data_IF_330091898729
#
_entry.id   IF_330091898729
#
_cell.length_a   1.000
_cell.length_b   1.000
_cell.length_c   1.000
_cell.angle_alpha   90.00
_cell.angle_beta   90.00
_cell.angle_gamma   90.00
#
_symmetry.space_group_name_H-M   'P 1'
#
loop_
_entity.id
_entity.type
_entity.pdbx_description
1 polymer ?
#
# COMPACT_ATOMS: atom_id res chain seq x y z
N UNK A 1 -22.57 -9.09 4.86
CA UNK A 1 -21.11 -8.45 4.86
C UNK A 1 -20.69 -7.51 6.16
N UNK A 2 -19.76 -8.24 6.99
CA UNK A 2 -19.54 -7.64 7.43
C UNK A 2 -18.20 -6.20 7.28
N UNK A 3 -18.39 -5.03 8.31
CA UNK A 3 -17.86 -3.87 7.87
C UNK A 3 -16.65 -3.86 8.06
N UNK A 4 -15.52 -3.08 8.15
CA UNK A 4 -14.29 -2.33 8.75
C UNK A 4 -14.45 -2.01 9.84
N UNK A 5 -14.98 -1.62 10.39
CA UNK A 5 -15.44 -0.92 11.63
C UNK A 5 -15.39 -2.25 12.94
N UNK A 6 -16.49 -3.03 12.65
CA UNK A 6 -16.66 -4.66 12.76
C UNK A 6 -15.24 -5.21 13.25
N UNK A 7 -14.46 -5.29 12.02
CA UNK A 7 -13.06 -5.97 12.30
C UNK A 7 -12.03 -5.29 13.39
N UNK A 8 -12.36 -4.09 12.72
CA UNK A 8 -11.45 -3.63 13.71
C UNK A 8 -11.67 -3.42 15.09
N UNK A 9 -12.87 -3.15 16.00
CA UNK A 9 -13.20 -3.61 17.19
C UNK A 9 -12.73 -5.33 17.69
N UNK A 10 -12.63 -6.33 16.45
CA UNK A 10 -12.46 -7.44 17.19
C UNK A 10 -10.50 -7.62 16.94
N UNK A 11 -10.05 -6.65 16.44
CA UNK A 11 -8.32 -6.48 16.83
C UNK A 11 -8.13 -5.91 17.99
N UNK A 12 -9.12 -4.87 18.57
CA UNK A 12 -9.05 -4.65 20.03
C UNK A 12 -9.55 -5.57 20.94
N UNK A 13 -10.69 -6.13 20.80
CA UNK A 13 -10.97 -7.34 21.86
C UNK A 13 -10.25 -8.11 21.90
N UNK A 14 -9.03 -8.01 23.43
CA UNK A 14 -8.35 -8.74 24.28
C UNK A 14 -9.15 -10.05 24.67
N UNK A 15 -10.30 -10.26 24.70
CA UNK A 15 -11.04 -11.66 25.14
C UNK A 15 -11.00 -12.42 23.91
N UNK A 16 -10.91 -11.84 22.84
CA UNK A 16 -10.22 -13.25 21.43
C UNK A 16 -8.72 -13.52 21.43
N UNK A 17 -8.68 -14.78 21.01
CA UNK A 17 -7.55 -15.00 20.86
C UNK A 17 -6.26 -14.54 19.96
N UNK A 18 -5.02 -14.59 20.02
CA UNK A 18 -4.72 -13.56 19.06
C UNK A 18 -5.15 -13.93 17.50
N UNK A 19 -5.00 -15.08 17.19
CA UNK A 19 -5.19 -15.96 15.62
C UNK A 19 -6.60 -14.94 15.11
N UNK A 20 -7.29 -14.82 16.14
CA UNK A 20 -8.94 -14.05 15.51
C UNK A 20 -8.58 -12.52 15.47
N UNK A 21 -7.97 -11.98 16.23
CA UNK A 21 -7.38 -11.07 16.09
C UNK A 21 -6.90 -10.53 14.92
N UNK A 22 -5.50 -11.14 14.71
CA UNK A 22 -4.56 -10.96 13.16
C UNK A 22 -6.06 -11.91 12.04
N UNK A 23 -6.55 -12.88 12.25
CA UNK A 23 -7.19 -12.92 10.67
C UNK A 23 -8.20 -11.74 10.68
N UNK A 24 -8.93 -10.79 11.90
CA UNK A 24 -10.00 -9.94 11.44
C UNK A 24 -8.85 -8.38 11.08
N UNK A 25 -8.02 -8.28 11.31
CA UNK A 25 -6.86 -7.74 11.08
C UNK A 25 -6.56 -7.43 9.19
N UNK A 26 -5.78 -8.95 8.86
CA UNK A 26 -6.21 -9.32 7.53
C UNK A 26 -7.48 -9.10 6.74
N UNK A 27 -8.82 -9.45 7.14
CA UNK A 27 -9.75 -9.01 6.49
C UNK A 27 -10.08 -7.82 6.43
N UNK A 28 -9.50 -6.37 7.70
CA UNK A 28 -9.39 -4.86 7.19
C UNK A 28 -8.78 -4.82 5.85
N UNK A 29 -7.41 -5.34 5.92
CA UNK A 29 -6.61 -5.07 4.30
C UNK A 29 -7.02 -5.82 3.49
N UNK A 30 -7.82 -6.70 3.50
CA UNK A 30 -8.93 -7.23 2.32
C UNK A 30 -10.15 -5.84 1.91
N UNK A 31 -10.37 -4.65 2.65
CA UNK A 31 -11.43 -4.21 2.71
C UNK A 31 -10.71 -2.53 1.95
N UNK A 32 -9.19 -2.53 2.34
CA UNK A 32 -9.04 -1.40 2.29
C UNK A 32 -6.93 -1.88 1.93
N UNK A 33 -6.46 -1.68 0.88
CA UNK A 33 -5.10 -1.98 0.89
C UNK A 33 -4.80 -1.13 -0.18
N UNK A 34 -4.27 0.39 0.40
CA UNK A 34 -3.62 1.11 -0.69
C UNK A 34 -2.47 0.82 -1.72
N UNK A 35 -1.56 -0.17 -0.85
CA UNK A 35 -0.37 -0.61 -2.09
C UNK A 35 -0.27 -2.06 -2.50
N UNK A 36 -2.09 -2.31 -2.74
CA UNK A 36 -2.38 -3.91 -2.81
C UNK A 36 -2.16 -4.87 -1.75
N UNK A 37 -2.80 -6.27 -1.73
CA UNK A 37 -3.06 -6.92 -0.49
C UNK A 37 -1.73 -7.18 0.10
N UNK A 38 -0.79 -7.74 -0.63
CA UNK A 38 0.47 -8.07 -0.04
C UNK A 38 1.81 -7.02 0.20
N UNK A 39 1.82 -6.09 -0.13
CA UNK A 39 2.39 -5.50 0.03
C UNK A 39 2.02 -4.24 1.55
N UNK A 40 0.47 -4.45 1.31
CA UNK A 40 -0.01 -3.68 2.50
C UNK A 40 0.20 -4.14 3.53
N UNK A 41 0.10 -5.25 3.53
CA UNK A 41 0.35 -6.68 4.48
C UNK A 41 2.01 -6.36 5.25
N UNK A 42 2.25 -6.97 4.09
CA UNK A 42 4.52 -6.88 4.34
C UNK A 42 4.29 -5.42 5.35
N UNK A 43 3.97 -4.14 4.92
CA UNK A 43 4.03 -2.48 5.09
C UNK A 43 3.96 -2.77 6.84
N UNK A 44 2.33 -3.28 6.78
CA UNK A 44 2.04 -3.23 8.27
C UNK A 44 3.10 -4.10 9.17
N UNK A 45 3.69 -5.11 8.88
CA UNK A 45 4.47 -6.18 9.33
C UNK A 45 5.41 -5.47 10.14
N UNK A 46 6.09 -3.72 9.15
CA UNK A 46 7.14 -3.50 9.31
C UNK A 46 6.52 -2.19 10.04
N UNK A 47 5.92 -0.91 10.22
CA UNK A 47 5.31 -0.33 10.39
C UNK A 47 5.10 -0.70 12.02
N UNK A 48 4.38 -1.15 12.02
CA UNK A 48 3.57 -1.66 13.36
C UNK A 48 4.44 -2.59 13.97
N UNK A 49 5.63 -3.09 13.45
CA UNK A 49 6.64 -3.77 14.30
C UNK A 49 5.74 -5.68 14.76
N UNK A 50 5.21 -5.99 13.63
CA UNK A 50 4.40 -7.11 13.98
C UNK A 50 5.41 -8.42 14.36
N UNK A 51 5.32 -9.08 15.22
CA UNK A 51 6.34 -9.97 15.67
C UNK A 51 5.75 -11.51 14.48
N UNK A 52 7.14 -11.96 14.31
CA UNK A 52 6.73 -13.37 14.25
C UNK A 52 5.47 -14.31 14.92
N UNK A 53 5.96 -14.23 16.68
CA UNK A 53 4.93 -14.81 17.58
C UNK A 53 4.54 -13.93 18.47
N UNK A 54 3.41 -13.86 18.23
CA UNK A 54 1.87 -12.35 18.16
C UNK A 54 2.32 -12.39 20.00
N UNK A 55 2.67 -13.48 20.56
CA UNK A 55 2.27 -13.75 21.86
C UNK A 55 3.88 -12.28 22.49
N UNK A 56 4.86 -12.06 21.81
CA UNK A 56 5.60 -11.04 22.08
C UNK A 56 5.30 -9.94 22.15
N UNK A 57 4.30 -9.55 21.55
CA UNK A 57 3.76 -7.90 21.38
C UNK A 57 2.29 -8.11 20.55
N UNK A 58 1.27 -8.36 21.40
CA UNK A 58 -0.01 -8.71 20.63
C UNK A 58 -0.52 -7.05 20.50
N UNK A 59 -0.06 -5.91 21.21
CA UNK A 59 -0.15 -4.85 20.53
C UNK A 59 0.05 -4.06 19.73
N UNK A 60 1.02 -4.89 18.66
CA UNK A 60 1.12 -4.55 16.85
C UNK A 60 -0.02 -4.70 16.17
N UNK A 61 -1.15 -5.48 16.67
CA UNK A 61 -2.06 -5.36 15.76
C UNK A 61 -2.92 -4.64 15.98
N UNK A 62 -3.05 -4.03 16.79
CA UNK A 62 -3.82 -2.58 17.14
C UNK A 62 -3.17 -1.74 16.71
N UNK A 63 -1.76 -1.22 16.86
CA UNK A 63 -0.87 -0.04 16.14
C UNK A 63 -1.01 -0.54 14.61
N UNK A 64 -1.21 -1.68 14.27
CA UNK A 64 -1.06 -2.08 12.45
C UNK A 64 -2.85 -1.59 11.72
N UNK A 65 -3.56 -1.96 12.54
CA UNK A 65 -4.99 -1.71 12.14
C UNK A 65 -5.53 -0.52 12.74
N UNK A 66 -4.74 0.37 13.49
CA UNK A 66 -4.87 2.26 13.86
C UNK A 66 -4.69 2.76 12.50
N UNK A 67 -3.16 2.61 12.03
CA UNK A 67 -2.36 2.81 10.75
C UNK A 67 -3.67 3.02 9.71
N UNK A 68 -3.66 1.71 9.64
CA UNK A 68 -4.92 1.47 8.67
C UNK A 68 -6.09 2.45 8.65
N UNK A 69 -6.40 2.26 9.33
CA UNK A 69 -7.78 3.07 9.46
C UNK A 69 -7.69 4.87 10.08
N UNK A 70 -6.50 5.00 10.29
CA UNK A 70 -6.12 6.38 10.01
C UNK A 70 -6.49 7.15 8.23
N UNK A 71 -5.49 6.05 7.67
CA UNK A 71 -5.47 6.45 5.88
C UNK A 71 -6.65 6.07 5.45
N UNK A 72 -7.33 5.14 5.93
CA UNK A 72 -8.61 4.68 5.22
C UNK A 72 -10.03 6.19 5.48
N UNK A 73 -9.75 6.83 6.80
CA UNK A 73 -10.75 7.82 7.24
C UNK A 73 -10.43 8.68 5.85
N UNK A 74 -8.74 9.05 6.10
CA UNK A 74 -8.04 9.85 4.86
C UNK A 74 -9.01 9.73 3.49
N UNK A 75 -8.87 8.71 3.11
CA UNK A 75 -9.26 8.45 1.77
C UNK A 75 -10.89 7.99 1.50
N UNK A 76 -11.57 8.09 2.45
CA UNK A 76 -13.11 7.47 2.84
C UNK A 76 -13.69 9.54 2.23
N UNK A 77 -13.31 9.94 3.18
CA UNK A 77 -13.45 11.97 2.62
C UNK A 77 -13.18 12.21 1.67
N UNK A 78 -12.03 12.08 1.06
CA UNK A 78 -11.55 12.30 -0.37
C UNK A 78 -13.04 11.28 -1.45
N UNK A 79 -12.87 10.26 -0.84
CA UNK A 79 -13.52 9.72 -2.23
C UNK A 79 -15.57 9.96 -2.02
N UNK A 80 -15.62 10.86 -1.06
CA UNK A 80 -16.90 10.68 -0.42
C UNK A 80 -17.08 12.75 -1.45
N UNK A 81 -16.09 13.21 -1.27
CA UNK A 81 -15.95 14.31 -2.15
C UNK A 81 -15.73 14.71 -3.52
N UNK A 82 -15.16 13.33 -3.87
CA UNK A 82 -14.69 13.34 -5.09
C UNK A 82 -16.60 12.32 -5.95
N UNK A 83 -16.99 11.43 -5.64
CA UNK A 83 -18.36 11.06 -5.70
C UNK A 83 -19.23 12.41 -5.52
N UNK A 84 -19.67 13.14 -4.80
CA UNK A 84 -20.50 14.74 -5.10
C UNK A 84 -19.62 15.49 -5.97
N UNK A 85 -18.63 15.40 -6.32
CA UNK A 85 -18.34 16.23 -7.45
C UNK A 85 -18.65 15.43 -8.77
N UNK A 86 -18.38 14.18 -9.15
CA UNK A 86 -18.61 13.63 -9.96
C UNK A 86 -20.42 13.50 -10.38
N UNK A 87 -21.40 13.34 -9.18
CA UNK A 87 -22.65 13.24 -9.29
C UNK A 87 -22.94 15.06 -9.73
N UNK A 88 -22.58 15.81 -9.08
CA UNK A 88 -22.62 17.17 -9.66
C UNK A 88 -22.53 17.63 -11.26
N UNK A 89 -21.35 16.75 -11.68
CA UNK A 89 -20.93 17.26 -12.79
C UNK A 89 -21.68 16.55 -14.12
N UNK A 90 -21.79 14.84 -13.25
CA UNK A 90 -23.15 14.01 -14.49
C UNK A 90 -24.33 15.09 -14.59
N UNK A 91 -24.83 15.66 -13.49
CA UNK A 91 -26.11 16.27 -13.62
C UNK A 91 -25.91 17.34 -14.65
N UNK A 92 -25.32 17.77 -14.55
CA UNK A 92 -24.70 19.49 -15.83
C UNK A 92 -24.06 18.57 -16.86
N UNK A 93 -24.49 17.27 -17.12
CA UNK A 93 -23.94 16.61 -18.34
C UNK A 93 -22.58 16.12 -18.47
N UNK A 94 -22.25 17.07 -17.82
CA UNK A 94 -20.27 16.47 -18.04
C UNK A 94 -20.24 15.12 -17.20
N UNK A 95 -19.92 13.94 -18.39
CA UNK A 95 -20.22 12.45 -18.10
C UNK A 95 -18.72 12.19 -18.34
N UNK A 96 -17.55 12.43 -19.46
CA UNK A 96 -16.24 12.18 -18.80
C UNK A 96 -15.77 12.90 -17.33
N UNK A 97 -14.87 12.45 -16.94
CA UNK A 97 -14.02 12.24 -15.95
C UNK A 97 -12.65 12.75 -16.29
N UNK A 98 -12.30 13.87 -15.67
CA UNK A 98 -10.84 15.42 -15.73
C UNK A 98 -9.89 14.13 -15.65
N UNK A 99 -8.81 14.25 -16.40
CA UNK A 99 -7.59 13.67 -15.76
C UNK A 99 -6.53 14.61 -14.96
N UNK A 100 -5.98 14.25 -13.73
CA UNK A 100 -5.88 13.01 -12.88
C UNK A 100 -6.86 12.57 -12.57
N UNK A 101 -7.30 10.97 -12.71
CA UNK A 101 -8.52 10.19 -12.08
C UNK A 101 -7.46 9.97 -10.94
N UNK A 102 -8.21 10.00 -9.45
CA UNK A 102 -8.11 9.62 -8.31
C UNK A 102 -7.35 8.22 -8.23
N UNK A 103 -6.58 8.21 -7.39
CA UNK A 103 -5.22 7.28 -7.34
C UNK A 103 -6.10 5.51 -7.16
N UNK A 104 -7.32 6.24 -6.42
CA UNK A 104 -7.73 4.19 -5.95
C UNK A 104 -8.85 4.13 -6.88
N UNK A 105 -9.05 4.86 -8.15
CA UNK A 105 -9.40 3.90 -9.08
C UNK A 105 -8.27 4.18 -10.47
N UNK A 106 -7.41 4.26 -10.62
CA UNK A 106 -6.66 3.92 -10.93
C UNK A 106 -6.57 1.97 -11.23
N UNK A 107 -6.15 1.80 -12.94
CA UNK A 107 -6.06 0.53 -12.72
C UNK A 107 -4.76 -0.33 -12.50
N UNK A 108 -4.95 -1.14 -11.10
CA UNK A 108 -3.78 -1.92 -10.95
C UNK A 108 -2.45 -2.23 -11.45
N UNK A 109 -3.46 -2.72 -12.92
CA UNK A 109 -2.37 -2.96 -14.46
C UNK A 109 -1.42 -2.63 -14.68
N UNK A 110 -2.42 -0.66 -14.89
CA UNK A 110 -1.60 0.25 -15.95
C UNK A 110 -1.04 1.18 -15.18
N UNK A 111 -1.11 1.34 -13.67
CA UNK A 111 -0.95 2.19 -12.39
C UNK A 111 0.35 2.36 -12.53
N UNK A 112 1.25 3.15 -11.99
CA UNK A 112 2.61 3.39 -11.24
C UNK A 112 2.74 2.73 -10.10
N UNK A 113 1.93 1.89 -9.75
CA UNK A 113 2.58 1.27 -8.54
C UNK A 113 2.21 -0.14 -8.66
N UNK A 114 2.30 -0.70 -10.06
CA UNK A 114 2.32 -1.97 -10.50
C UNK A 114 3.37 -2.99 -9.75
N UNK A 115 4.52 -2.12 -9.84
CA UNK A 115 5.78 -2.97 -9.02
C UNK A 115 5.86 -3.28 -7.38
N UNK A 116 4.26 -3.01 -6.90
CA UNK A 116 4.25 -3.31 -5.89
C UNK A 116 3.33 -5.00 -5.25
N UNK A 117 2.60 -5.35 -6.75
CA UNK A 117 2.09 -6.18 -6.81
C UNK A 117 3.17 -7.52 -7.18
N UNK A 118 4.37 -7.49 -8.09
CA UNK A 118 5.19 -8.23 -8.91
C UNK A 118 5.86 -8.48 -7.62
N UNK A 119 6.66 -7.16 -6.94
CA UNK A 119 7.57 -7.34 -6.04
C UNK A 119 6.46 -6.53 -4.07
N UNK A 120 6.38 -7.59 -3.45
CA UNK A 120 5.66 -6.48 -2.19
C UNK A 120 6.31 -5.82 -1.02
N UNK A 121 7.86 -6.24 -1.12
CA UNK A 121 8.56 -5.47 -0.16
C UNK A 121 9.07 -4.29 -0.66
N UNK A 122 8.83 -3.92 -1.86
CA UNK A 122 9.28 -2.39 -2.51
C UNK A 122 8.47 -1.64 -2.88
N UNK A 123 7.54 -1.16 -1.50
CA UNK A 123 6.95 -0.73 -1.29
C UNK A 123 7.01 1.29 -0.45
N UNK A 124 6.42 1.89 -0.39
CA UNK A 124 6.85 3.02 0.58
C UNK A 124 6.88 2.82 2.05
N UNK A 125 8.04 3.27 2.66
CA UNK A 125 8.18 3.45 3.56
C UNK A 125 7.53 4.43 4.46
N UNK A 126 7.01 5.77 4.03
CA UNK A 126 6.09 6.13 4.76
C UNK A 126 4.82 5.56 5.62
N UNK A 127 3.92 6.07 6.47
CA UNK A 127 3.10 5.68 7.05
C UNK A 127 1.91 5.89 6.17
N UNK A 128 1.37 4.60 6.44
CA UNK A 128 -0.35 4.64 5.28
C UNK A 128 -1.03 5.98 5.63
N UNK A 129 -1.34 6.96 6.71
CA UNK A 129 -2.17 8.13 6.47
C UNK A 129 -1.52 9.24 5.53
N UNK A 130 0.00 9.13 5.66
CA UNK A 130 1.05 10.11 5.01
C UNK A 130 0.96 9.90 3.69
N UNK A 131 1.15 8.85 3.58
CA UNK A 131 0.68 8.16 1.84
C UNK A 131 -0.87 8.80 1.38
N UNK A 132 -1.63 8.32 1.95
CA UNK A 132 -2.69 9.18 1.47
C UNK A 132 -2.71 10.35 1.44
N UNK A 133 -2.24 10.92 2.16
CA UNK A 133 -2.49 12.86 2.51
C UNK A 133 -1.60 13.15 1.23
N UNK A 134 -0.58 12.47 0.83
CA UNK A 134 0.53 12.35 -0.27
C UNK A 134 -0.11 12.58 -1.81
N UNK A 135 -1.00 11.61 -2.03
CA UNK A 135 -1.70 11.13 -3.33
C UNK A 135 -3.01 12.37 -3.20
N UNK A 136 -3.30 12.58 -1.97
CA UNK A 136 -4.43 13.25 -1.83
C UNK A 136 -3.93 15.11 -2.42
N UNK A 137 -2.98 15.40 -1.71
CA UNK A 137 -2.42 16.84 -2.30
C UNK A 137 -2.64 16.76 -4.20
N UNK A 138 -1.43 15.59 -4.43
CA UNK A 138 -1.32 15.20 -5.82
C UNK A 138 -2.69 15.39 -6.54
N UNK A 139 -3.68 15.15 -6.40
CA UNK A 139 -4.96 15.51 -6.66
C UNK A 139 -5.73 16.41 -6.79
N UNK A 140 -5.11 17.22 -6.04
CA UNK A 140 -5.49 18.71 -6.18
C UNK A 140 -4.41 19.73 -6.83
N UNK A 141 -3.55 19.09 -7.10
CA UNK A 141 -2.57 19.56 -8.12
C UNK A 141 -1.29 20.58 -7.50
N UNK A 142 -1.22 20.26 -6.30
CA UNK A 142 -0.05 20.45 -5.56
C UNK A 142 1.10 19.33 -6.45
N UNK A 143 2.47 20.08 -6.57
CA UNK A 143 3.27 19.89 -6.68
C UNK A 143 4.62 19.64 -6.03
N UNK A 144 4.71 18.33 -5.53
CA UNK A 144 5.53 17.82 -4.33
C UNK A 144 6.67 17.45 -4.63
N UNK A 145 7.75 17.14 -4.45
CA UNK A 145 8.93 16.99 -4.91
C UNK A 145 9.75 15.71 -4.86
N UNK A 146 10.55 15.31 -5.37
CA UNK A 146 11.04 13.93 -5.05
C UNK A 146 9.55 12.43 -5.31
N UNK A 147 9.62 11.56 -5.05
CA UNK A 147 8.80 10.51 -5.49
C UNK A 147 7.17 10.93 -5.29
N UNK A 148 6.54 10.98 -6.17
CA UNK A 148 4.82 10.86 -5.95
C UNK A 148 4.37 10.51 -4.64
N UNK A 149 5.01 8.64 -4.83
CA UNK A 149 4.72 7.63 -3.24
C UNK A 149 5.10 8.30 -2.22
N UNK A 150 6.71 8.24 -2.14
CA UNK A 150 7.45 8.40 -0.40
C UNK A 150 7.76 9.34 -0.68
N UNK A 151 8.19 10.41 -1.97
CA UNK A 151 8.71 11.65 -1.37
C UNK A 151 10.22 11.36 -1.58
N UNK A 152 11.03 10.09 -2.09
CA UNK A 152 12.44 9.98 -2.03
C UNK A 152 12.86 10.68 -3.28
N UNK A 153 13.94 11.61 -3.30
CA UNK A 153 14.65 12.17 -4.01
C UNK A 153 15.81 11.65 -4.58
N UNK A 154 16.63 10.54 -4.43
CA UNK A 154 17.80 10.22 -4.49
C UNK A 154 17.38 9.37 -6.21
N UNK A 155 19.02 9.47 -7.40
CA UNK A 155 18.43 8.87 -8.28
C UNK A 155 17.61 7.73 -8.50
N UNK A 156 16.94 7.23 -9.57
CA UNK A 156 16.09 6.33 -10.57
C UNK A 156 16.81 5.63 -9.99
N UNK A 157 16.33 4.23 -10.10
CA UNK A 157 17.43 2.93 -11.00
C UNK A 157 16.12 2.08 -11.79
N UNK A 158 17.14 2.33 -13.02
CA UNK A 158 16.66 1.56 -13.96
C UNK A 158 16.51 0.23 -14.45
N UNK A 159 15.45 0.12 -14.64
CA UNK A 159 15.19 -1.79 -14.45
C UNK A 159 14.45 -2.37 -15.88
N UNK A 160 15.31 -3.45 -16.18
CA UNK A 160 14.83 -4.40 -17.63
C UNK A 160 13.48 -4.76 -17.12
N UNK A 161 12.48 -5.11 -17.85
CA UNK A 161 11.36 -5.56 -17.77
C UNK A 161 11.08 -6.59 -19.11
N UNK A 162 12.69 -6.89 -20.01
CA UNK A 162 12.65 -7.61 -20.85
C UNK A 162 12.32 -7.31 -22.32
N UNK A 163 11.38 -6.23 -22.38
CA UNK A 163 11.20 -5.68 -23.51
C UNK A 163 11.86 -4.32 -23.60
N UNK A 164 12.24 -3.48 -22.51
CA UNK A 164 13.21 -2.43 -22.88
C UNK A 164 13.35 -1.89 -21.15
N UNK A 165 13.51 -0.85 -20.81
CA UNK A 165 13.95 -0.04 -19.36
C UNK A 165 12.78 0.73 -19.11
N UNK A 166 12.69 0.54 -17.64
CA UNK A 166 11.80 1.70 -16.74
C UNK A 166 12.71 2.33 -15.50
N UNK A 167 12.54 3.18 -15.54
CA UNK A 167 13.02 3.93 -14.26
C UNK A 167 12.19 4.45 -12.96
N UNK A 168 12.69 3.34 -12.12
CA UNK A 168 11.40 3.54 -10.73
C UNK A 168 12.44 3.92 -9.93
N UNK A 169 11.63 4.43 -9.02
CA UNK A 169 11.92 5.33 -7.32
C UNK A 169 12.45 3.95 -6.56
N UNK A 170 14.14 4.14 -6.33
CA UNK A 170 14.81 3.76 -5.59
C UNK A 170 14.04 3.42 -4.44
N UNK A 171 13.78 4.22 -3.88
CA UNK A 171 13.15 3.92 -2.32
C UNK A 171 11.63 3.07 -2.51
N UNK A 172 10.60 2.65 -3.55
CA UNK A 172 9.68 2.80 -3.29
C UNK A 172 8.77 1.75 -4.39
N UNK A 173 9.97 1.34 -5.38
CA UNK A 173 10.08 0.82 -7.29
C UNK A 173 9.02 1.94 -7.83
N UNK A 174 7.98 2.44 -7.31
CA UNK A 174 7.08 3.61 -8.14
C UNK A 174 7.83 4.09 -9.49
N UNK A 175 6.90 3.64 -10.56
CA UNK A 175 7.10 3.77 -12.16
C UNK A 175 7.30 5.24 -12.44
N UNK A 176 8.65 5.72 -12.53
CA UNK A 176 8.57 7.41 -13.05
C UNK A 176 8.76 7.65 -14.37
N UNK A 177 9.67 6.62 -14.98
CA UNK A 177 9.71 6.90 -16.79
C UNK A 177 9.30 5.46 -16.73
N UNK A 178 7.67 4.94 -17.56
CA UNK A 178 7.74 4.22 -18.42
C UNK A 178 8.37 3.52 -19.49
N UNK A 179 8.07 1.98 -20.08
CA UNK A 179 8.92 1.85 -20.77
C UNK A 179 8.59 2.60 -22.13
N UNK A 180 9.79 2.88 -23.19
CA UNK A 180 9.38 4.26 -24.43
C UNK A 180 8.25 3.63 -25.54
N UNK A 181 7.66 1.86 -25.29
CA UNK A 181 6.50 1.78 -26.11
C UNK A 181 5.43 1.95 -25.96
N UNK A 182 5.13 3.06 -24.82
CA UNK A 182 3.60 3.34 -24.04
C UNK A 182 3.07 1.99 -23.20
N UNK A 183 3.82 1.12 -23.00
CA UNK A 183 3.15 -0.28 -22.70
C UNK A 183 4.12 -0.20 -21.42
N UNK A 184 2.98 -0.93 -20.28
CA UNK A 184 3.38 -1.22 -18.92
C UNK A 184 3.52 -2.84 -18.98
N UNK A 185 4.59 -2.96 -19.12
CA UNK A 185 5.77 -4.61 -19.15
C UNK A 185 5.83 -5.00 -17.62
N UNK A 186 5.39 -6.07 -17.20
CA UNK A 186 6.22 -7.19 -15.67
C UNK A 186 6.92 -6.74 -15.57
N UNK A 187 7.56 -6.24 -14.41
CA UNK A 187 8.75 -6.52 -13.64
C UNK A 187 8.94 -7.70 -12.96
N UNK A 188 10.36 -7.94 -13.17
CA UNK A 188 10.68 -8.98 -12.60
C UNK A 188 11.35 -9.25 -11.44
N UNK A 189 11.62 -9.22 -10.39
CA UNK A 189 11.94 -8.93 -8.82
C UNK A 189 13.27 -9.83 -9.04
N UNK A 190 14.48 -9.13 -8.75
CA UNK A 190 15.65 -9.25 -8.69
C UNK A 190 15.52 -10.37 -7.62
N UNK A 191 15.09 -10.38 -6.51
CA UNK A 191 15.18 -11.17 -5.02
C UNK A 191 13.64 -11.62 -5.56
N UNK A 192 13.29 -13.44 -5.68
CA UNK A 192 11.93 -14.06 -5.57
C UNK A 192 11.66 -14.05 -3.89
N UNK A 193 10.20 -13.35 -3.95
CA UNK A 193 10.02 -12.95 -2.84
C UNK A 193 8.85 -14.42 -2.08
N UNK A 194 8.72 -15.20 -1.75
CA UNK A 194 7.94 -15.94 -0.96
C UNK A 194 6.60 -15.55 -0.41
N UNK A 195 5.21 -15.28 -0.95
CA UNK A 195 4.05 -15.22 -0.22
C UNK A 195 4.17 -15.68 1.10
N UNK A 196 4.16 -17.34 0.82
CA UNK A 196 4.00 -17.97 2.41
C UNK A 196 5.03 -17.59 3.23
N UNK A 197 6.10 -16.77 2.79
CA UNK A 197 7.04 -16.62 3.99
C UNK A 197 6.91 -14.99 4.77
N UNK A 198 6.22 -14.18 3.61
CA UNK A 198 5.98 -13.04 4.59
C UNK A 198 4.36 -12.72 4.43
N UNK A 199 3.74 -14.03 4.67
CA UNK A 199 2.47 -14.70 4.92
C UNK A 199 2.68 -14.76 6.88
N UNK A 200 3.89 -15.09 7.29
CA UNK A 200 3.69 -16.34 7.97
C UNK A 200 4.99 -14.92 9.07
N UNK A 201 5.49 -13.92 8.65
CA UNK A 201 6.06 -13.36 9.15
C UNK A 201 7.54 -13.80 8.97
N UNK A 202 8.25 -14.70 8.08
CA UNK A 202 9.53 -14.69 8.29
C UNK A 202 10.42 -13.61 7.89
N UNK A 203 9.95 -12.52 7.45
CA UNK A 203 11.15 -11.34 7.76
C UNK A 203 10.82 -10.54 8.97
N UNK A 204 10.14 -11.08 9.96
CA UNK A 204 10.18 -10.19 11.47
C UNK A 204 10.82 -11.59 12.20
N UNK A 205 11.46 -11.32 13.62
CA UNK A 205 11.69 -12.02 14.08
C UNK A 205 10.94 -12.04 15.01
N UNK A 206 10.78 -12.91 16.28
CA UNK A 206 10.03 -13.49 17.45
C UNK A 206 9.95 -12.19 18.54
N UNK A 207 10.78 -10.94 18.25
CA UNK A 207 10.80 -10.01 19.54
C UNK A 207 9.76 -8.96 18.45
N UNK A 208 10.14 -9.13 17.61
CA UNK A 208 9.11 -7.78 16.14
C UNK A 208 10.21 -6.98 15.76
N UNK A 209 11.47 -7.22 15.55
CA UNK A 209 12.72 -6.48 15.15
C UNK A 209 12.65 -6.99 13.17
N UNK A 210 13.05 -6.51 12.28
CA UNK A 210 13.53 -7.19 10.88
C UNK A 210 14.63 -8.49 11.48
N UNK A 211 14.14 -9.60 10.53
CA UNK A 211 14.94 -10.75 10.94
C UNK A 211 16.01 -10.56 9.99
N UNK A 212 17.82 -10.51 10.74
CA UNK A 212 18.77 -9.83 9.66
C UNK A 212 19.25 -11.18 8.78
N UNK A 213 18.70 -12.28 8.94
CA UNK A 213 19.13 -13.41 8.06
C UNK A 213 17.52 -13.57 6.74
N UNK A 214 16.83 -12.79 6.74
CA UNK A 214 16.03 -11.95 5.68
C UNK A 214 16.56 -11.92 4.59
N UNK A 215 16.69 -12.74 3.27
CA UNK A 215 17.36 -12.45 2.05
C UNK A 215 16.63 -10.87 1.97
N UNK A 216 17.46 -9.38 2.11
CA UNK A 216 17.35 -8.27 1.94
C UNK A 216 17.06 -8.23 0.30
N UNK A 217 15.75 -7.62 -0.06
CA UNK A 217 15.53 -7.38 -1.70
C UNK A 217 15.84 -6.14 -2.15
#
# INVERSE_FOLDING_TARGET
>A
MTSFLTHRARVHDARLTLRRRHSALRTCITLFAPYGLRATYHHLTLSAAIPRRLEADPDALVRAVEELYEARVLWLARAEEYAAQRRAEKRAGRRAAVSPRPWWLRSWWEGPNRAWYEDPVRHPSLRLPEYVRRQNAILDGVDLPGCPACGDERPLVSNSTGHGWVELCRGCAWVLAPCPCGQQHRFVPQTPFSWKAIWQRAHMSDDGMPNPHWPAG
#
